data_IF_379435986488
#
_entry.id   IF_379435986488
#
_cell.length_a   1.000
_cell.length_b   1.000
_cell.length_c   1.000
_cell.angle_alpha   90.00
_cell.angle_beta   90.00
_cell.angle_gamma   90.00
#
_symmetry.space_group_name_H-M   'P 1'
#
loop_
_entity.id
_entity.type
_entity.pdbx_description
1 polymer ?
#
# COMPACT_ATOMS: atom_id res chain seq x y z
N UNK A 1 -37.55 -17.92 -63.47
CA UNK A 1 -38.95 -17.17 -62.94
C UNK A 1 -39.72 -17.74 -61.78
N UNK A 2 -39.06 -17.45 -60.76
CA UNK A 2 -39.05 -16.26 -59.92
C UNK A 2 -40.29 -16.11 -58.98
N UNK A 3 -40.07 -15.65 -57.65
CA UNK A 3 -41.15 -15.15 -56.43
C UNK A 3 -41.04 -16.36 -55.77
N UNK A 4 -40.64 -16.99 -54.26
CA UNK A 4 -40.88 -16.74 -53.21
C UNK A 4 -41.03 -15.97 -52.58
N UNK A 5 -42.30 -15.49 -52.12
CA UNK A 5 -42.46 -13.76 -51.18
C UNK A 5 -42.29 -14.54 -49.32
N UNK A 6 -40.92 -13.77 -49.00
CA UNK A 6 -40.71 -13.06 -47.89
C UNK A 6 -42.15 -12.83 -47.04
N UNK A 7 -42.12 -14.15 -45.92
CA UNK A 7 -42.15 -13.18 -44.46
C UNK A 7 -41.59 -13.23 -43.69
N UNK A 8 -40.96 -12.08 -43.11
CA UNK A 8 -40.22 -11.77 -42.34
C UNK A 8 -40.71 -11.66 -40.85
N UNK A 9 -40.67 -12.34 -40.05
CA UNK A 9 -41.21 -11.83 -38.72
C UNK A 9 -39.70 -11.57 -37.71
N UNK A 10 -40.63 -10.05 -37.62
CA UNK A 10 -39.68 -8.88 -36.99
C UNK A 10 -39.94 -9.03 -35.94
N UNK A 11 -39.09 -10.13 -34.76
CA UNK A 11 -38.92 -9.84 -33.56
C UNK A 11 -38.00 -8.10 -33.25
N UNK A 12 -39.08 -7.70 -32.21
CA UNK A 12 -38.59 -6.17 -31.87
C UNK A 12 -37.81 -6.56 -30.97
N UNK A 13 -36.13 -6.94 -31.19
CA UNK A 13 -35.25 -7.12 -30.08
C UNK A 13 -35.27 -5.66 -29.52
N UNK A 14 -35.69 -5.24 -28.50
CA UNK A 14 -35.20 -4.22 -27.61
C UNK A 14 -34.11 -3.88 -26.96
N UNK A 15 -33.45 -3.66 -27.64
CA UNK A 15 -31.73 -3.59 -27.31
C UNK A 15 -31.90 -2.15 -26.35
N UNK A 16 -31.70 -2.24 -25.27
CA UNK A 16 -31.49 -0.94 -24.52
C UNK A 16 -30.28 -0.63 -24.50
N UNK A 17 -30.41 0.49 -25.33
CA UNK A 17 -29.45 1.61 -25.53
C UNK A 17 -28.78 2.31 -23.82
N UNK A 18 -28.57 1.55 -22.76
CA UNK A 18 -28.36 1.78 -22.06
C UNK A 18 -26.66 2.43 -22.05
N UNK A 19 -25.79 3.45 -23.17
CA UNK A 19 -24.96 3.69 -23.45
C UNK A 19 -24.29 4.78 -21.94
N UNK A 20 -24.07 3.71 -21.02
CA UNK A 20 -23.28 4.57 -19.95
C UNK A 20 -22.13 4.84 -20.58
N UNK A 21 -22.28 6.27 -20.61
CA UNK A 21 -20.90 7.34 -21.01
C UNK A 21 -20.12 6.43 -20.01
N UNK A 22 -18.72 5.51 -20.79
CA UNK A 22 -18.08 4.98 -20.27
C UNK A 22 -16.72 5.97 -20.25
N UNK A 23 -16.89 6.68 -19.32
CA UNK A 23 -15.61 7.61 -18.30
C UNK A 23 -14.76 7.14 -18.89
N UNK A 24 -13.53 7.72 -19.75
CA UNK A 24 -12.51 6.88 -19.93
C UNK A 24 -11.58 7.21 -18.73
N UNK A 25 -10.93 5.32 -18.26
CA UNK A 25 -10.53 5.47 -17.02
C UNK A 25 -9.56 6.09 -16.72
N UNK A 26 -9.55 6.84 -15.96
CA UNK A 26 -8.23 7.58 -15.30
C UNK A 26 -7.16 6.96 -15.23
N UNK A 27 -5.54 7.40 -16.04
CA UNK A 27 -5.04 6.80 -16.11
C UNK A 27 -4.16 5.94 -14.73
N UNK A 28 -4.01 6.79 -13.76
CA UNK A 28 -3.37 6.19 -12.58
C UNK A 28 -4.49 5.19 -11.89
N UNK A 29 -5.73 4.76 -12.04
CA UNK A 29 -6.78 3.86 -11.68
C UNK A 29 -6.46 3.27 -12.80
N UNK A 30 -6.01 2.83 -14.01
CA UNK A 30 -5.31 1.62 -14.33
C UNK A 30 -4.59 1.32 -14.14
N UNK A 31 -3.21 2.24 -14.02
CA UNK A 31 -2.09 2.13 -13.35
C UNK A 31 -1.89 0.98 -12.05
N UNK A 32 -2.80 1.88 -11.36
CA UNK A 32 -3.45 0.71 -9.88
C UNK A 32 -3.64 -0.63 -9.86
N UNK A 33 -4.83 -0.75 -11.04
CA UNK A 33 -5.41 -2.63 -11.65
C UNK A 33 -4.12 -3.16 -12.02
N UNK A 34 -3.57 -2.69 -13.09
CA UNK A 34 -2.12 -3.66 -13.45
C UNK A 34 -1.62 -3.81 -12.36
N UNK A 35 -0.86 -3.12 -11.52
CA UNK A 35 -0.01 -3.32 -10.53
C UNK A 35 -0.56 -3.95 -9.57
N UNK A 36 -1.93 -4.24 -9.25
CA UNK A 36 -2.36 -5.15 -8.61
C UNK A 36 -2.47 -6.45 -9.29
N UNK A 37 -3.08 -6.53 -10.15
CA UNK A 37 -3.56 -7.68 -10.77
C UNK A 37 -1.57 -8.53 -11.13
N UNK A 38 -1.04 -7.69 -11.17
CA UNK A 38 0.53 -8.09 -11.42
C UNK A 38 0.95 -9.16 -10.63
N UNK A 39 0.81 -8.03 -9.62
CA UNK A 39 1.47 -8.52 -8.10
C UNK A 39 0.67 -9.66 -7.37
N UNK A 40 -0.68 -10.11 -7.48
CA UNK A 40 -1.64 -11.03 -7.43
C UNK A 40 -0.87 -12.23 -8.19
N UNK A 41 -0.49 -12.01 -9.38
CA UNK A 41 -0.01 -12.90 -10.07
C UNK A 41 1.81 -13.46 -10.31
N UNK A 42 2.65 -12.62 -9.17
CA UNK A 42 3.77 -12.92 -8.76
C UNK A 42 4.39 -12.65 -10.39
N UNK A 43 4.10 -11.55 -11.07
CA UNK A 43 4.89 -11.19 -12.07
C UNK A 43 5.80 -10.07 -11.90
N UNK A 44 7.28 -10.21 -10.93
CA UNK A 44 7.23 -9.83 -10.97
C UNK A 44 8.73 -8.67 -12.09
N UNK A 45 8.80 -9.39 -13.41
CA UNK A 45 9.54 -8.83 -14.43
C UNK A 45 8.40 -8.12 -15.01
N UNK A 46 7.45 -8.29 -14.84
CA UNK A 46 5.93 -7.00 -15.85
C UNK A 46 6.40 -5.50 -14.41
N UNK A 47 6.05 -6.23 -13.35
CA UNK A 47 6.57 -5.15 -11.85
C UNK A 47 7.28 -4.16 -12.40
N UNK A 48 8.45 -4.78 -12.83
CA UNK A 48 9.88 -4.16 -13.14
C UNK A 48 9.78 -2.80 -14.10
N UNK A 49 8.79 -2.98 -14.88
CA UNK A 49 8.34 -2.47 -16.23
C UNK A 49 7.79 -0.80 -15.96
N UNK A 50 7.09 -1.31 -14.89
CA UNK A 50 5.60 0.28 -14.00
C UNK A 50 6.83 0.64 -13.39
N UNK A 51 8.08 0.32 -12.74
CA UNK A 51 8.86 0.74 -11.56
C UNK A 51 9.06 2.31 -11.92
N UNK A 52 9.08 3.00 -13.16
CA UNK A 52 9.22 4.54 -12.82
C UNK A 52 8.53 5.28 -12.78
N UNK A 53 7.09 4.42 -13.11
CA UNK A 53 5.76 5.23 -12.78
C UNK A 53 5.21 5.24 -11.32
N UNK A 54 5.73 4.74 -10.45
CA UNK A 54 5.33 4.51 -9.11
C UNK A 54 5.52 5.89 -8.06
N UNK A 55 4.31 6.06 -7.79
CA UNK A 55 4.26 7.20 -6.99
C UNK A 55 4.24 6.90 -5.70
N UNK A 56 4.30 7.51 -4.70
CA UNK A 56 4.31 7.40 -2.83
C UNK A 56 2.48 7.21 -2.38
N UNK A 57 1.39 8.08 -3.15
CA UNK A 57 0.45 7.80 -3.08
C UNK A 57 -0.27 6.05 -3.67
N UNK A 58 0.62 5.83 -5.10
CA UNK A 58 0.25 4.76 -5.80
C UNK A 58 0.45 3.57 -4.76
N UNK A 59 1.89 3.51 -4.48
CA UNK A 59 2.54 2.42 -3.50
C UNK A 59 1.62 2.34 -1.95
N UNK A 60 1.27 3.51 -1.40
CA UNK A 60 0.77 3.50 -0.54
C UNK A 60 -0.88 3.10 -0.42
N UNK A 61 -1.59 3.24 -1.86
CA UNK A 61 -2.59 2.45 -2.59
C UNK A 61 -2.54 1.09 -3.61
N UNK A 62 -1.83 0.79 -3.39
CA UNK A 62 -1.27 -0.72 -3.61
C UNK A 62 -1.28 -1.55 -2.13
N UNK A 63 -0.56 -0.98 -1.39
CA UNK A 63 -0.17 -1.92 0.24
C UNK A 63 -1.58 -1.91 0.57
N UNK A 64 -2.60 -0.89 0.84
CA UNK A 64 -3.80 -0.77 1.41
C UNK A 64 -4.48 -1.82 0.62
N UNK A 65 -4.47 -2.21 -0.57
CA UNK A 65 -5.53 -2.97 -1.19
C UNK A 65 -5.11 -4.41 -0.78
N UNK A 66 -3.86 -4.85 -0.42
CA UNK A 66 -3.32 -5.81 0.35
C UNK A 66 -3.82 -6.11 1.79
N UNK A 67 -4.40 -5.68 1.98
CA UNK A 67 -4.44 -5.36 4.02
C UNK A 67 -4.79 -6.96 4.51
N UNK A 68 -5.72 -7.63 3.27
CA UNK A 68 -5.84 -9.23 3.65
C UNK A 68 -5.11 -9.87 3.14
N UNK A 69 -4.31 -9.75 2.59
CA UNK A 69 -3.25 -10.59 1.98
C UNK A 69 -1.78 -10.23 2.85
N UNK A 70 -1.70 -9.53 3.90
CA UNK A 70 -0.20 -9.13 4.25
C UNK A 70 1.51 -9.62 3.76
N UNK A 71 1.13 -10.99 3.80
CA UNK A 71 2.31 -11.74 3.48
C UNK A 71 2.86 -10.93 1.88
N UNK A 72 1.85 -10.90 0.60
CA UNK A 72 2.06 -10.62 -0.55
C UNK A 72 1.84 -8.67 -0.49
N UNK A 73 1.79 -7.94 0.48
CA UNK A 73 1.89 -6.67 0.79
C UNK A 73 3.23 -6.71 0.88
N UNK A 74 3.62 -7.16 2.15
CA UNK A 74 4.83 -7.10 2.50
C UNK A 74 6.17 -7.47 1.22
N UNK A 75 5.72 -8.68 0.20
CA UNK A 75 6.31 -9.00 -1.02
C UNK A 75 6.85 -7.79 -1.54
N UNK A 76 5.64 -7.64 -1.85
CA UNK A 76 5.44 -6.20 -3.19
C UNK A 76 6.62 -4.47 -1.82
N UNK A 77 6.43 -4.44 -0.63
CA UNK A 77 6.94 -3.18 0.00
C UNK A 77 8.95 -3.84 0.12
N UNK A 78 8.90 -4.68 -0.15
CA UNK A 78 10.20 -5.05 0.05
C UNK A 78 11.14 -5.09 -1.28
N UNK A 79 9.82 -5.28 -2.70
CA UNK A 79 10.19 -5.45 -3.52
C UNK A 79 10.41 -3.71 -4.36
N UNK A 80 9.59 -2.61 -3.37
CA UNK A 80 9.53 -1.26 -3.39
C UNK A 80 10.83 -0.64 -3.17
N UNK A 81 11.36 -1.38 -1.78
CA UNK A 81 12.72 -0.94 -1.27
C UNK A 81 13.85 -1.50 -1.86
N UNK A 82 14.23 -2.47 -3.36
CA UNK A 82 15.17 -2.60 -3.63
C UNK A 82 14.97 -1.93 -4.78
N UNK A 83 14.43 -1.70 -5.22
CA UNK A 83 14.41 -0.82 -6.69
C UNK A 83 15.04 0.87 -6.17
N UNK A 84 16.22 0.66 -7.43
CA UNK A 84 16.65 1.93 -6.72
C UNK A 84 16.21 3.17 -7.80
N UNK A 85 15.46 2.85 -8.51
CA UNK A 85 14.41 4.31 -8.97
C UNK A 85 13.76 4.65 -8.51
N UNK A 86 13.37 4.27 -7.10
CA UNK A 86 12.42 5.02 -6.21
C UNK A 86 13.02 4.89 -5.26
N UNK A 87 14.40 4.17 -4.85
CA UNK A 87 15.35 4.15 -3.49
C UNK A 87 15.68 6.01 -3.59
N UNK A 88 15.73 6.82 -4.71
CA UNK A 88 16.50 7.74 -4.63
C UNK A 88 15.81 8.99 -3.54
N UNK A 89 14.51 8.57 -3.30
CA UNK A 89 13.61 9.67 -1.90
C UNK A 89 13.38 8.75 -1.16
N UNK A 90 14.59 9.23 -0.03
CA UNK A 90 14.11 8.53 1.58
C UNK A 90 12.63 8.54 2.44
N UNK A 91 12.06 9.84 1.70
CA UNK A 91 10.61 9.92 1.82
C UNK A 91 9.64 8.95 1.52
N UNK A 92 9.93 8.26 0.31
CA UNK A 92 9.22 7.68 -0.18
C UNK A 92 9.07 6.31 0.45
N UNK A 93 10.28 5.48 1.00
CA UNK A 93 9.99 4.44 1.97
C UNK A 93 9.99 4.82 2.61
N UNK A 94 9.79 6.24 3.16
CA UNK A 94 9.38 6.03 5.36
C UNK A 94 7.92 5.89 5.15
N UNK A 95 7.00 6.52 3.76
CA UNK A 95 6.10 6.33 4.11
C UNK A 95 5.49 5.34 3.78
N UNK A 96 6.13 4.56 3.01
CA UNK A 96 5.72 2.92 2.48
C UNK A 96 6.09 2.23 3.80
N UNK A 97 6.70 2.08 4.45
CA UNK A 97 6.97 1.33 5.81
C UNK A 97 6.08 2.13 6.91
N UNK A 98 5.64 3.58 6.65
CA UNK A 98 4.69 3.61 7.64
C UNK A 98 3.19 2.39 7.56
N UNK A 99 3.12 2.61 6.18
CA UNK A 99 1.77 2.02 5.41
C UNK A 99 2.03 0.73 5.77
N UNK A 100 3.30 -0.24 5.74
CA UNK A 100 3.00 -1.34 5.87
C UNK A 100 3.37 -2.21 7.32
N UNK A 101 4.06 -1.12 8.09
CA UNK A 101 3.89 -1.26 9.94
C UNK A 101 1.88 -1.59 10.12
N UNK A 102 1.35 -0.63 9.90
CA UNK A 102 0.28 -0.85 10.23
C UNK A 102 -0.34 -1.82 9.55
N UNK A 103 -0.14 -2.35 8.45
CA UNK A 103 -0.79 -3.88 8.22
C UNK A 103 -0.11 -4.84 8.79
N UNK A 104 0.88 -4.68 8.94
CA UNK A 104 1.75 -6.10 9.71
C UNK A 104 0.85 -6.06 11.35
N UNK A 105 0.88 -4.85 11.75
CA UNK A 105 0.43 -5.15 13.41
C UNK A 105 -1.18 -5.31 13.24
N UNK A 106 -1.97 -4.79 12.61
CA UNK A 106 -3.41 -5.20 12.47
C UNK A 106 -3.73 -6.31 11.93
N UNK A 107 -2.29 -6.97 11.36
CA UNK A 107 -2.73 -8.71 10.90
C UNK A 107 -1.72 -9.63 12.08
N UNK A 108 -1.76 -8.76 13.44
CA UNK A 108 -0.90 -9.72 14.58
C UNK A 108 0.66 -10.35 14.00
N UNK A 109 1.39 -9.69 12.92
CA UNK A 109 2.33 -9.57 12.56
C UNK A 109 3.85 -9.17 12.83
N UNK A 110 3.81 -8.79 14.57
CA UNK A 110 4.51 -8.14 15.07
C UNK A 110 6.28 -7.92 15.26
N UNK A 111 6.94 -8.99 14.50
CA UNK A 111 8.20 -9.61 14.92
C UNK A 111 8.57 -8.78 13.29
N UNK A 112 7.96 -9.00 12.41
CA UNK A 112 7.98 -8.00 11.00
C UNK A 112 7.94 -6.92 11.06
N UNK A 113 6.66 -6.12 11.77
CA UNK A 113 6.53 -4.89 11.79
C UNK A 113 7.85 -3.93 13.16
N UNK A 114 8.30 -4.98 14.09
CA UNK A 114 9.31 -4.39 14.69
C UNK A 114 10.51 -4.42 14.33
N UNK A 115 11.42 -5.16 13.15
CA UNK A 115 11.76 -5.33 12.50
C UNK A 115 11.77 -4.28 11.39
N UNK A 116 10.73 -3.83 10.92
CA UNK A 116 10.99 -2.61 9.95
C UNK A 116 11.14 -1.39 10.98
N UNK A 117 10.22 -0.90 12.15
CA UNK A 117 10.61 -0.08 13.08
C UNK A 117 11.90 -0.07 13.57
N UNK A 118 12.67 -0.85 13.73
CA UNK A 118 14.37 -0.88 14.19
C UNK A 118 14.59 -0.33 13.54
N UNK A 119 15.04 -1.07 12.09
CA UNK A 119 15.32 -0.72 11.05
C UNK A 119 15.40 0.83 10.79
N UNK A 120 14.66 1.57 10.77
CA UNK A 120 14.03 2.94 10.80
C UNK A 120 14.90 3.90 11.47
N UNK A 121 15.63 3.15 12.58
CA UNK A 121 15.10 3.85 13.97
C UNK A 121 16.97 3.85 13.85
N UNK A 122 17.51 2.62 13.10
CA UNK A 122 19.19 2.18 13.01
C UNK A 122 19.60 3.63 12.26
N UNK A 123 21.24 2.97 12.68
CA UNK A 123 21.87 3.94 11.65
C UNK A 123 21.99 3.60 10.32
N UNK A 124 21.76 2.51 10.22
CA UNK A 124 21.43 1.76 8.70
C UNK A 124 20.34 1.87 7.39
N UNK A 125 19.91 2.05 8.33
CA UNK A 125 17.92 2.79 8.11
C UNK A 125 17.36 4.01 8.27
N UNK A 126 18.52 5.22 8.83
CA UNK A 126 18.18 6.36 8.54
C UNK A 126 18.60 7.15 10.20
N UNK A 127 18.66 6.68 10.78
CA UNK A 127 18.60 6.97 12.06
C UNK A 127 17.86 8.27 12.21
N UNK A 128 16.61 7.96 12.00
CA UNK A 128 15.07 8.54 12.87
C UNK A 128 15.04 8.45 14.25
N UNK A 129 13.91 9.49 14.76
CA UNK A 129 14.01 9.26 16.33
C UNK A 129 12.97 8.92 16.18
N UNK A 130 12.37 8.27 17.46
CA UNK A 130 11.03 7.37 17.82
C UNK A 130 9.96 8.65 17.43
N UNK A 131 9.98 9.80 17.67
CA UNK A 131 9.13 10.60 17.67
C UNK A 131 8.52 10.68 16.11
N UNK A 132 9.97 10.90 15.65
CA UNK A 132 9.91 11.02 13.83
C UNK A 132 8.80 10.21 13.37
N UNK A 133 9.43 8.90 13.43
CA UNK A 133 8.16 7.43 13.23
C UNK A 133 6.79 7.42 13.53
N UNK A 134 6.72 7.97 14.63
CA UNK A 134 5.82 8.17 15.76
C UNK A 134 4.62 9.04 14.29
N UNK A 135 5.52 10.31 14.14
CA UNK A 135 4.69 11.02 13.02
C UNK A 135 3.90 10.60 12.14
N UNK A 136 4.96 10.00 11.28
CA UNK A 136 4.50 9.21 9.88
C UNK A 136 3.07 8.13 10.46
N UNK A 137 3.44 7.35 11.32
CA UNK A 137 2.27 6.53 11.86
C UNK A 137 1.14 6.98 12.06
N UNK A 138 1.13 8.42 12.81
CA UNK A 138 -0.21 8.93 13.06
C UNK A 138 -0.94 9.23 11.88
N UNK A 139 -0.21 9.99 10.80
CA UNK A 139 -0.11 10.46 9.48
C UNK A 139 -1.23 9.56 8.46
N UNK A 140 -0.39 8.17 8.76
CA UNK A 140 -0.93 6.71 7.87
C UNK A 140 -2.31 6.28 8.66
N UNK A 141 -2.42 6.53 10.13
CA UNK A 141 -3.21 5.95 10.55
C UNK A 141 -4.79 5.54 9.96
N UNK A 142 -5.40 6.89 10.01
CA UNK A 142 -6.52 6.96 9.92
C UNK A 142 -6.75 6.42 8.13
N UNK A 143 -5.94 6.57 7.33
CA UNK A 143 -5.96 5.73 5.80
C UNK A 143 -6.16 4.22 5.83
N UNK A 144 -5.30 4.26 6.66
CA UNK A 144 -5.05 2.50 7.28
C UNK A 144 -6.05 1.80 8.31
N UNK A 145 -6.67 2.73 8.80
CA UNK A 145 -8.37 2.28 9.85
C UNK A 145 -7.18 0.89 10.96
N UNK A 146 -6.51 1.59 11.07
CA UNK A 146 -5.41 0.59 12.27
C UNK A 146 -5.28 0.82 13.62
N UNK A 147 -5.26 -0.17 14.68
CA UNK A 147 -5.21 0.13 16.04
C UNK A 147 -4.27 1.03 16.37
N UNK A 148 -4.33 1.27 17.38
CA UNK A 148 -3.60 1.81 18.70
C UNK A 148 -2.40 1.28 19.11
N UNK A 149 -2.49 -0.41 18.97
CA UNK A 149 -1.78 -1.51 18.99
C UNK A 149 -0.43 -0.91 18.05
N UNK A 150 -0.39 -0.24 17.22
CA UNK A 150 1.21 0.42 16.39
C UNK A 150 2.11 1.42 17.23
N UNK A 151 1.30 1.99 18.08
CA UNK A 151 1.80 2.75 19.24
C UNK A 151 2.58 2.10 19.85
N UNK A 152 1.70 1.11 20.63
CA UNK A 152 2.30 0.43 22.04
C UNK A 152 3.80 -0.63 20.97
N UNK A 153 3.57 -0.78 19.74
CA UNK A 153 4.68 -1.59 18.82
C UNK A 153 5.81 -0.88 18.66
N UNK A 154 5.55 0.45 18.40
CA UNK A 154 6.69 1.54 18.49
C UNK A 154 7.24 1.46 19.80
N UNK A 155 7.05 1.49 21.34
CA UNK A 155 7.63 1.82 22.27
C UNK A 155 8.22 0.34 22.48
N UNK A 156 8.02 -0.51 21.62
CA UNK A 156 8.81 -1.70 22.10
C UNK A 156 9.75 -2.08 21.39
N UNK A 157 9.52 -1.23 19.67
CA UNK A 157 11.06 -1.30 18.72
C UNK A 157 12.14 -0.09 20.15
N UNK A 158 11.65 0.98 20.16
CA UNK A 158 12.51 1.74 21.05
C UNK A 158 13.07 1.49 22.23
N UNK A 159 12.83 0.45 22.73
CA UNK A 159 12.72 -1.03 23.51
C UNK A 159 14.43 -1.72 23.26
N UNK A 160 13.90 -2.53 22.21
CA UNK A 160 14.86 -3.09 21.35
C UNK A 160 15.88 -2.50 21.02
N UNK A 161 15.77 -1.36 20.48
CA UNK A 161 17.22 -0.45 20.18
C UNK A 161 17.90 0.13 21.43
N UNK A 162 17.24 -0.29 22.14
CA UNK A 162 18.30 0.01 23.83
C UNK A 162 17.58 1.78 24.38
N UNK A 163 16.55 2.26 23.15
CA UNK A 163 16.24 3.83 23.78
C UNK A 163 14.87 4.02 24.46
N UNK A 164 14.81 3.58 25.76
CA UNK A 164 14.61 4.36 26.73
C UNK A 164 13.76 5.26 26.46
N UNK A 165 14.44 6.43 26.32
CA UNK A 165 14.13 7.72 26.48
C UNK A 165 13.18 8.24 25.77
N UNK A 166 13.44 7.82 24.20
CA UNK A 166 12.40 7.75 22.84
C UNK A 166 11.45 6.74 23.02
N UNK A 167 11.31 5.66 24.06
CA UNK A 167 9.73 4.95 24.54
C UNK A 167 9.17 5.90 25.43
N UNK A 168 10.09 6.48 26.12
CA UNK A 168 9.24 7.54 27.20
C UNK A 168 8.41 8.49 26.35
N UNK A 169 8.59 9.12 25.15
CA UNK A 169 9.07 10.61 24.37
C UNK A 169 7.78 9.78 23.57
N UNK A 170 7.27 8.95 22.86
CA UNK A 170 6.27 7.97 22.39
C UNK A 170 5.10 7.77 23.09
N UNK A 171 5.45 7.37 24.26
CA UNK A 171 4.12 6.80 25.54
C UNK A 171 3.51 8.32 25.81
N UNK A 172 4.30 9.61 25.94
CA UNK A 172 3.27 10.63 26.52
C UNK A 172 2.73 11.38 24.81
N UNK A 173 3.60 11.32 24.12
CA UNK A 173 2.92 11.90 22.86
C UNK A 173 1.93 11.36 22.33
N UNK A 174 1.85 9.63 22.35
CA UNK A 174 0.72 9.31 21.94
C UNK A 174 -0.72 9.04 22.65
N UNK A 175 -0.65 9.83 23.47
CA UNK A 175 -1.73 9.46 24.63
C UNK A 175 -2.68 11.13 24.15
N UNK A 176 -1.97 11.90 23.83
CA UNK A 176 -2.43 13.28 23.10
C UNK A 176 -2.95 13.35 21.88
N UNK A 177 -2.76 11.73 21.21
CA UNK A 177 -3.72 11.73 19.80
C UNK A 177 -5.07 10.59 20.19
#
# INVERSE_FOLDING_TARGET
FAHVFSRRTSFLVRCFHAGKKFSNPDPENILFSALCLNLKQRRWNTLNQFSPSLTNPLISRVLREFRTSPKLALEFYNWVLENKTLAKSSENRFEASCVMIHLLVDSRKFDEALSIMVNLMSVEGGNLSPLHVLSGLIRNRQACDSSLDVFDSLVRACTQNGDAEGAYKVIEQARAE
#
